data_IF_906466102352
#
_entry.id   IF_906466102352
#
_cell.length_a   1.000
_cell.length_b   1.000
_cell.length_c   1.000
_cell.angle_alpha   90.00
_cell.angle_beta   90.00
_cell.angle_gamma   90.00
#
_symmetry.space_group_name_H-M   'P 1'
#
loop_
_entity.id
_entity.type
_entity.pdbx_description
1 polymer ?
#
# COMPACT_ATOMS: atom_id res chain seq x y z
N UNK A 1 -14.65 -55.68 -17.54
CA UNK A 1 -14.85 -54.77 -16.68
C UNK A 1 -14.63 -54.16 -16.08
N UNK A 2 -14.38 -53.15 -16.50
CA UNK A 2 -13.72 -52.08 -15.86
C UNK A 2 -14.04 -50.80 -15.65
N UNK A 3 -13.75 -50.11 -14.15
CA UNK A 3 -14.81 -49.66 -13.18
C UNK A 3 -14.25 -47.99 -13.65
N UNK A 4 -14.31 -47.13 -14.73
CA UNK A 4 -14.24 -45.57 -14.70
C UNK A 4 -14.67 -44.94 -13.42
N UNK A 5 -14.01 -44.20 -12.56
CA UNK A 5 -14.11 -43.62 -11.34
C UNK A 5 -14.06 -42.31 -12.19
N UNK A 6 -14.48 -41.75 -12.52
CA UNK A 6 -14.88 -40.40 -12.80
C UNK A 6 -15.16 -39.27 -11.67
N UNK A 7 -13.45 -39.28 -11.43
CA UNK A 7 -13.62 -38.23 -10.03
C UNK A 7 -13.35 -37.19 -9.97
N UNK A 8 -14.54 -36.16 -10.16
CA UNK A 8 -15.04 -34.85 -10.02
C UNK A 8 -14.15 -34.16 -8.93
N UNK A 9 -12.73 -33.98 -9.52
CA UNK A 9 -11.76 -32.66 -8.93
C UNK A 9 -12.75 -31.48 -8.67
N UNK A 10 -14.14 -31.27 -8.27
CA UNK A 10 -14.43 -29.94 -8.32
C UNK A 10 -12.79 -28.88 -7.63
N UNK A 11 -12.59 -27.96 -8.91
CA UNK A 11 -11.50 -27.31 -8.17
C UNK A 11 -12.23 -26.26 -7.81
N UNK A 12 -12.37 -25.94 -6.81
CA UNK A 12 -13.37 -24.48 -5.87
C UNK A 12 -12.34 -23.69 -5.84
N UNK A 13 -12.17 -22.80 -7.33
CA UNK A 13 -12.06 -21.96 -7.15
C UNK A 13 -12.28 -20.83 -6.28
N UNK A 14 -11.58 -20.52 -5.26
CA UNK A 14 -11.62 -19.65 -4.16
C UNK A 14 -11.22 -17.96 -4.88
N UNK A 15 -12.69 -17.46 -5.85
CA UNK A 15 -12.03 -15.79 -6.46
C UNK A 15 -12.29 -15.25 -4.62
N UNK A 16 -10.60 -14.38 -4.16
CA UNK A 16 -10.74 -14.13 -3.22
C UNK A 16 -11.59 -12.79 -3.63
N UNK A 17 -12.72 -12.27 -3.55
CA UNK A 17 -13.06 -11.14 -3.67
C UNK A 17 -12.27 -9.94 -2.74
N UNK A 18 -11.38 -9.27 -3.29
CA UNK A 18 -10.91 -8.14 -2.72
C UNK A 18 -12.08 -6.92 -2.55
N UNK A 19 -11.97 -6.30 -1.29
CA UNK A 19 -13.35 -5.18 -1.26
C UNK A 19 -12.88 -3.96 -1.35
N UNK A 20 -12.59 -3.83 -2.96
CA UNK A 20 -11.34 -2.75 -3.61
C UNK A 20 -12.62 -1.27 -2.61
N UNK A 21 -13.79 -1.36 -2.61
CA UNK A 21 -14.15 0.02 -2.53
C UNK A 21 -14.05 0.43 -0.87
N UNK A 22 -13.99 -0.72 0.35
CA UNK A 22 -13.48 -0.43 1.67
C UNK A 22 -11.97 -0.50 1.45
N UNK A 23 -10.94 -1.08 0.50
CA UNK A 23 -9.87 -0.06 0.83
C UNK A 23 -9.61 1.00 -0.09
N UNK A 24 -10.61 1.31 -0.82
CA UNK A 24 -10.16 2.93 -1.76
C UNK A 24 -10.31 4.40 -0.48
N UNK A 25 -11.68 3.01 0.29
CA UNK A 25 -12.56 4.29 1.44
C UNK A 25 -11.32 4.38 2.39
N UNK A 26 -10.43 3.34 2.75
CA UNK A 26 -9.60 3.37 3.79
C UNK A 26 -8.26 4.15 3.37
N UNK A 27 -7.71 3.84 2.49
CA UNK A 27 -6.84 4.90 1.73
C UNK A 27 -6.85 6.31 1.46
N UNK A 28 -7.83 6.32 0.82
CA UNK A 28 -8.68 8.59 1.02
C UNK A 28 -8.33 8.67 2.13
N UNK A 29 -8.51 8.30 3.66
CA UNK A 29 -8.83 9.05 5.10
C UNK A 29 -7.88 8.73 5.87
N UNK A 30 -7.07 8.21 5.35
CA UNK A 30 -5.26 8.31 5.39
C UNK A 30 -4.71 9.43 5.56
N UNK A 31 -3.64 9.56 6.66
CA UNK A 31 -2.66 10.78 6.57
C UNK A 31 -1.24 10.18 7.53
N UNK A 32 -0.21 10.54 6.17
CA UNK A 32 0.65 10.26 6.90
C UNK A 32 1.55 11.67 5.60
N UNK A 33 2.59 11.91 7.36
CA UNK A 33 3.93 12.89 6.44
C UNK A 33 5.61 12.47 7.44
N UNK A 34 5.93 11.62 6.81
CA UNK A 34 6.89 10.95 7.26
C UNK A 34 8.35 11.37 6.40
N UNK A 35 9.21 11.94 7.48
CA UNK A 35 10.68 11.82 6.97
C UNK A 35 11.10 10.40 7.55
N UNK A 36 11.84 9.99 6.39
CA UNK A 36 12.43 8.50 6.76
C UNK A 36 13.27 8.33 7.57
N UNK A 37 13.80 7.84 8.29
CA UNK A 37 14.97 7.85 8.90
C UNK A 37 15.60 6.49 9.51
N UNK A 38 14.35 5.46 9.37
CA UNK A 38 14.68 4.15 9.32
C UNK A 38 14.15 3.16 8.46
N UNK A 39 14.44 2.21 7.85
CA UNK A 39 14.20 1.53 6.54
C UNK A 39 14.35 0.18 6.79
N UNK A 40 13.32 -0.91 7.75
CA UNK A 40 14.09 -1.88 8.63
C UNK A 40 13.44 -2.60 7.65
N UNK A 41 12.95 -2.65 6.92
CA UNK A 41 12.59 -4.06 5.36
C UNK A 41 11.94 -4.66 6.22
N UNK A 42 11.31 -4.54 6.99
CA UNK A 42 10.22 -5.78 8.03
C UNK A 42 9.20 -4.85 8.29
N UNK A 43 8.02 -5.71 8.94
CA UNK A 43 6.42 -5.23 8.78
C UNK A 43 6.45 -3.25 9.45
N UNK A 44 7.15 -3.50 10.05
CA UNK A 44 7.09 -1.83 9.82
C UNK A 44 7.95 -1.11 9.35
N UNK A 45 7.90 -1.08 7.81
CA UNK A 45 8.77 -0.81 6.72
C UNK A 45 9.74 0.53 6.85
N UNK A 46 8.67 1.50 6.85
CA UNK A 46 9.08 3.15 7.17
C UNK A 46 8.49 3.71 8.77
N UNK A 47 10.09 4.02 9.55
CA UNK A 47 9.61 5.17 10.36
C UNK A 47 10.84 6.59 10.08
N UNK A 48 10.20 7.27 11.32
CA UNK A 48 10.86 8.44 11.45
C UNK A 48 10.23 9.42 12.15
N UNK A 49 10.03 10.93 11.08
CA UNK A 49 9.39 11.66 11.98
C UNK A 49 8.44 12.59 11.21
N UNK A 50 7.70 13.05 11.70
CA UNK A 50 6.76 14.05 10.95
C UNK A 50 7.82 15.18 10.48
N UNK A 51 7.66 15.70 9.31
CA UNK A 51 8.59 16.84 8.71
C UNK A 51 8.41 18.03 9.42
N UNK A 52 6.84 18.48 9.56
CA UNK A 52 6.14 19.56 10.42
C UNK A 52 6.24 19.57 11.70
N UNK A 53 6.31 18.76 12.54
CA UNK A 53 5.74 18.57 13.92
C UNK A 53 7.39 18.28 14.89
N UNK A 54 8.21 17.01 14.30
CA UNK A 54 9.59 16.84 14.67
C UNK A 54 9.17 15.57 15.46
N UNK A 55 7.36 15.21 16.20
CA UNK A 55 7.37 14.33 16.56
C UNK A 55 7.32 13.01 15.97
N UNK A 56 7.71 11.61 16.53
CA UNK A 56 7.98 10.61 15.94
C UNK A 56 6.55 10.04 15.11
N UNK A 57 6.87 9.42 14.18
CA UNK A 57 5.55 8.73 12.95
C UNK A 57 6.11 7.72 12.28
N UNK A 58 5.11 6.72 12.62
CA UNK A 58 5.24 5.62 12.00
C UNK A 58 3.82 5.25 10.83
N UNK A 59 3.96 5.23 9.47
CA UNK A 59 2.91 5.27 8.89
C UNK A 59 2.33 3.90 8.70
N UNK A 60 1.89 3.56 9.76
CA UNK A 60 1.51 2.30 9.33
C UNK A 60 0.36 2.43 8.81
N UNK A 61 0.40 0.98 7.66
CA UNK A 61 -0.82 0.59 6.60
C UNK A 61 -1.03 -0.87 6.93
N UNK A 62 -2.00 -0.86 7.09
CA UNK A 62 -2.71 -2.03 7.59
C UNK A 62 -2.60 -3.37 6.50
N UNK A 63 -2.36 -2.57 5.09
CA UNK A 63 -2.66 -3.42 3.93
C UNK A 63 -1.51 -3.24 3.08
N UNK A 64 -0.32 -2.67 3.58
CA UNK A 64 0.82 -2.54 2.94
C UNK A 64 1.00 -1.78 1.58
N UNK A 65 0.27 -1.00 1.00
CA UNK A 65 0.36 -0.52 0.29
C UNK A 65 1.49 0.52 -0.17
N UNK A 66 2.46 1.51 0.81
CA UNK A 66 3.58 1.73 0.84
C UNK A 66 4.64 0.76 0.73
N UNK A 67 4.73 -0.59 1.36
CA UNK A 67 5.79 -1.56 0.98
C UNK A 67 5.54 -2.09 -0.36
N UNK A 68 5.05 -2.09 -1.42
CA UNK A 68 5.05 -2.66 -2.55
C UNK A 68 5.69 -1.44 -3.20
N UNK A 69 6.11 -0.19 -3.12
CA UNK A 69 7.10 0.75 -3.48
C UNK A 69 7.94 0.95 -3.04
N UNK A 70 8.53 0.24 -1.94
CA UNK A 70 9.69 0.36 -1.13
C UNK A 70 10.86 0.71 -1.68
N UNK A 71 11.46 0.15 -2.71
CA UNK A 71 12.28 0.21 -3.36
C UNK A 71 12.33 1.79 -4.54
N UNK A 72 10.94 2.50 -3.81
CA UNK A 72 11.35 4.06 -4.27
C UNK A 72 11.89 5.38 -3.09
N UNK A 73 12.14 4.01 -2.14
CA UNK A 73 12.24 4.92 -0.84
C UNK A 73 13.28 5.16 -0.11
N UNK A 74 14.19 6.22 0.07
CA UNK A 74 14.96 5.92 0.63
C UNK A 74 15.57 6.94 1.92
N UNK A 75 16.19 6.50 3.09
CA UNK A 75 16.40 7.65 4.24
C UNK A 75 16.78 8.79 3.84
N UNK A 76 16.04 10.33 4.05
CA UNK A 76 15.80 11.02 3.86
C UNK A 76 15.07 11.40 3.03
N UNK A 77 14.54 10.50 2.34
CA UNK A 77 13.40 10.92 1.70
C UNK A 77 12.08 11.16 2.52
N UNK A 78 11.11 11.70 1.74
CA UNK A 78 9.58 12.26 2.62
C UNK A 78 8.62 11.32 1.99
N UNK A 79 7.75 10.74 2.74
CA UNK A 79 6.79 10.34 2.27
C UNK A 79 5.52 11.10 2.46
N UNK A 80 4.81 11.17 1.65
CA UNK A 80 3.28 12.13 2.01
C UNK A 80 1.93 11.28 1.27
N UNK A 81 0.90 11.49 2.48
CA UNK A 81 -0.25 11.17 2.00
C UNK A 81 -1.32 11.66 2.79
N UNK A 82 -1.98 12.35 1.77
CA UNK A 82 -3.20 12.94 2.24
C UNK A 82 -4.50 12.50 2.95
N UNK A 83 -4.99 13.15 3.71
CA UNK A 83 -6.24 12.61 3.21
C UNK A 83 -7.78 13.48 2.37
N UNK A 84 -8.02 12.15 1.79
CA UNK A 84 -8.92 12.97 0.36
C UNK A 84 -8.71 12.26 -0.38
N UNK A 85 -6.71 11.88 -0.76
CA UNK A 85 -6.27 11.72 -2.08
C UNK A 85 -6.26 10.50 -2.08
N UNK A 86 -6.15 9.63 -3.17
CA UNK A 86 -5.87 8.11 -3.19
C UNK A 86 -4.77 7.96 -4.03
N UNK A 87 -3.42 8.60 -3.96
CA UNK A 87 -1.89 8.46 -3.96
C UNK A 87 -1.19 8.70 -2.51
N UNK A 88 0.05 8.36 -2.78
CA UNK A 88 0.92 9.39 -2.23
C UNK A 88 2.24 9.27 -2.66
N UNK A 89 2.86 10.43 -2.69
CA UNK A 89 4.11 11.02 -3.41
C UNK A 89 5.40 10.47 -2.18
N UNK A 90 6.10 10.43 -2.66
CA UNK A 90 7.76 10.35 -2.55
C UNK A 90 8.75 11.32 -3.25
N UNK A 91 8.69 12.42 -2.01
CA UNK A 91 9.60 13.21 -2.31
C UNK A 91 11.07 13.10 -2.19
N UNK A 92 11.96 13.30 -3.14
CA UNK A 92 13.32 13.33 -3.25
C UNK A 92 13.67 14.53 -3.11
N UNK A 93 15.15 14.80 -3.22
CA UNK A 93 15.79 15.58 -3.05
C UNK A 93 15.36 17.15 -4.47
N UNK A 94 15.47 16.12 -5.48
CA UNK A 94 15.02 16.59 -6.75
C UNK A 94 13.74 16.13 -7.84
N UNK A 95 13.27 15.59 -7.23
CA UNK A 95 12.03 14.45 -8.06
C UNK A 95 11.31 14.16 -7.29
N UNK A 96 10.11 14.24 -7.28
CA UNK A 96 8.69 13.75 -6.85
C UNK A 96 8.24 12.90 -7.57
N UNK A 97 8.25 11.74 -6.64
CA UNK A 97 7.35 10.77 -7.50
C UNK A 97 6.03 10.15 -6.75
N UNK A 98 4.92 9.98 -7.67
CA UNK A 98 3.75 9.66 -7.82
C UNK A 98 3.42 8.24 -7.44
N UNK A 99 2.46 7.64 -6.52
CA UNK A 99 1.89 5.98 -6.64
C UNK A 99 0.56 6.52 -6.12
N UNK A 100 0.22 6.23 -7.72
CA UNK A 100 -1.76 6.32 -7.45
C UNK A 100 -1.98 4.73 -7.48
N UNK A 101 -2.89 4.79 -6.08
CA UNK A 101 -3.49 3.51 -5.66
C UNK A 101 -4.31 2.66 -7.29
N UNK A 102 -4.57 3.24 -7.67
CA UNK A 102 -4.79 2.94 -9.15
C UNK A 102 -6.23 2.21 -9.60
N UNK A 103 -6.12 0.81 -10.12
CA UNK A 103 -7.25 -0.08 -10.66
C UNK A 103 -7.16 -1.10 -9.65
N UNK A 104 -8.44 -1.42 -8.98
CA UNK A 104 -8.71 -2.67 -8.63
C UNK A 104 -9.94 -3.34 -8.91
N UNK A 105 -9.86 -4.27 -9.64
CA UNK A 105 -11.55 -5.58 -10.04
C UNK A 105 -11.45 -4.56 -11.56
N UNK A 106 -10.26 -4.19 -12.40
CA UNK A 106 -10.63 -3.89 -13.19
C UNK A 106 -11.40 -2.23 -13.38
N UNK A 107 -11.53 -1.33 -12.08
CA UNK A 107 -12.23 0.02 -11.67
C UNK A 107 -11.27 0.87 -11.19
N UNK A 108 -11.10 1.69 -12.19
CA UNK A 108 -10.25 3.41 -11.34
C UNK A 108 -10.99 3.62 -10.23
N UNK A 109 -10.27 4.31 -9.61
CA UNK A 109 -10.56 5.24 -8.08
C UNK A 109 -10.28 6.27 -8.05
N UNK A 110 -10.66 7.34 -7.52
CA UNK A 110 -9.67 8.50 -7.71
C UNK A 110 -10.00 9.36 -6.38
#
# INVERSE_FOLDING_TARGET
MKNIIVSLFVFSLVVSCTDCESLAYYYKNKECSLLISNNSGGIELFAGKNPFTGEECDCKDSFRWYGLYQNHMDIGDTLIKKKGELFFSVHKKDTVLKFDWGECEGKIYK
#
